data_IF_400708577102
#
_entry.id   IF_400708577102
#
_cell.length_a   1.000
_cell.length_b   1.000
_cell.length_c   1.000
_cell.angle_alpha   90.00
_cell.angle_beta   90.00
_cell.angle_gamma   90.00
#
_symmetry.space_group_name_H-M   'P 1'
#
loop_
_entity.id
_entity.type
_entity.pdbx_description
1 polymer ?
#
# COMPACT_ATOMS: atom_id res chain seq x y z
N UNK A 1 -8.19 -11.16 -13.51
CA UNK A 1 -7.41 -10.53 -13.04
C UNK A 1 -7.94 -9.38 -11.80
N UNK A 2 -7.42 -9.44 -10.64
CA UNK A 2 -7.41 -8.78 -9.71
C UNK A 2 -6.46 -7.19 -9.34
N UNK A 3 -7.48 -6.71 -9.18
CA UNK A 3 -6.91 -5.19 -8.83
C UNK A 3 -6.51 -4.88 -7.23
N UNK A 4 -5.10 -4.57 -7.33
CA UNK A 4 -4.39 -4.31 -5.92
C UNK A 4 -4.26 -3.26 -5.58
N UNK A 5 -4.62 -2.38 -4.44
CA UNK A 5 -4.30 -0.62 -4.01
C UNK A 5 -3.11 -0.77 -3.61
N UNK A 6 -2.24 -0.01 -3.39
CA UNK A 6 -0.66 0.07 -3.08
C UNK A 6 -0.37 1.71 -2.71
N UNK A 7 -0.09 1.72 -1.52
CA UNK A 7 -0.04 2.72 -0.36
C UNK A 7 1.19 3.68 -1.12
N UNK A 8 1.38 4.51 -1.55
CA UNK A 8 3.12 5.64 -1.67
C UNK A 8 3.01 6.61 -1.32
N UNK A 9 3.87 6.71 -0.25
CA UNK A 9 4.00 8.58 0.69
C UNK A 9 5.67 8.80 -0.11
N UNK A 10 5.39 9.87 -0.61
CA UNK A 10 6.73 10.42 -1.11
C UNK A 10 7.56 9.82 -1.95
N UNK A 11 8.15 8.91 -1.15
CA UNK A 11 9.69 7.94 -1.96
C UNK A 11 9.26 6.62 -1.85
N UNK A 12 8.28 6.15 -0.68
CA UNK A 12 8.15 4.85 -0.08
C UNK A 12 7.13 4.62 0.02
N UNK A 13 6.62 3.41 0.33
CA UNK A 13 5.70 2.91 0.17
C UNK A 13 4.97 2.38 1.74
N UNK A 14 3.64 2.09 1.83
CA UNK A 14 3.41 1.50 3.10
C UNK A 14 3.60 0.04 3.04
N UNK A 15 3.99 -0.36 3.91
CA UNK A 15 4.24 -2.20 4.12
C UNK A 15 3.68 -2.42 5.29
N UNK A 16 3.61 -3.66 5.39
CA UNK A 16 2.89 -4.46 6.84
C UNK A 16 3.51 -5.14 6.91
N UNK A 17 4.27 -5.26 8.75
CA UNK A 17 5.28 -6.68 8.84
C UNK A 17 4.34 -7.49 8.82
N UNK A 18 5.15 -8.73 9.27
CA UNK A 18 4.17 -9.77 9.80
C UNK A 18 3.37 -9.91 10.89
N UNK A 19 3.70 -9.15 12.32
CA UNK A 19 3.43 -8.80 13.24
C UNK A 19 2.50 -7.77 12.96
N UNK A 20 1.76 -7.61 12.14
CA UNK A 20 0.19 -6.16 11.83
C UNK A 20 0.56 -4.61 12.15
N UNK A 21 2.89 -4.39 12.05
CA UNK A 21 2.96 -3.30 12.37
C UNK A 21 3.23 -2.45 10.97
N UNK A 22 2.95 -1.09 10.96
CA UNK A 22 2.59 -0.81 9.28
C UNK A 22 3.79 0.11 9.66
N UNK A 23 4.88 -0.21 8.51
CA UNK A 23 6.08 0.78 8.01
C UNK A 23 5.79 1.01 7.25
N UNK A 24 6.85 1.59 6.38
CA UNK A 24 7.71 2.36 5.09
C UNK A 24 8.71 1.46 4.40
N UNK A 25 8.42 1.16 3.30
CA UNK A 25 9.37 0.11 2.23
C UNK A 25 10.17 1.13 1.68
N UNK A 26 11.15 1.33 1.06
CA UNK A 26 11.61 1.99 -0.01
C UNK A 26 11.49 1.68 -1.35
N UNK A 27 10.52 0.45 -1.58
CA UNK A 27 10.73 -0.82 -2.63
C UNK A 27 8.74 -1.20 -3.00
N UNK A 28 8.46 -1.07 -3.75
CA UNK A 28 6.85 -1.90 -3.84
C UNK A 28 6.66 -2.91 -4.16
N UNK A 29 7.64 -3.60 -4.08
CA UNK A 29 7.61 -5.41 -4.12
C UNK A 29 7.52 -5.93 -2.61
N UNK A 30 8.12 -4.51 -1.98
CA UNK A 30 8.10 -5.07 -0.07
C UNK A 30 6.41 -4.28 0.53
N UNK A 31 5.55 -3.34 -0.77
CA UNK A 31 4.51 -2.86 0.04
C UNK A 31 3.15 -3.31 0.01
N UNK A 32 2.14 -3.12 0.69
CA UNK A 32 1.36 -3.70 1.14
C UNK A 32 0.14 -3.51 0.26
N UNK A 33 -0.58 -4.98 -0.26
CA UNK A 33 -1.29 -4.54 -1.42
C UNK A 33 -2.82 -4.36 -0.15
N UNK A 34 -3.52 -3.60 -0.87
CA UNK A 34 -4.97 -3.85 -0.35
C UNK A 34 -6.06 -4.33 -1.20
N UNK A 35 -6.38 -5.24 -0.84
CA UNK A 35 -8.10 -5.56 -2.08
C UNK A 35 -8.69 -4.96 -1.88
N UNK A 36 -9.01 -3.14 -1.22
CA UNK A 36 -9.61 -2.57 -1.35
C UNK A 36 -8.91 -1.30 -0.74
N UNK A 37 -10.06 -0.37 -2.07
CA UNK A 37 -9.46 1.15 -2.14
C UNK A 37 -9.67 1.64 -0.49
N UNK A 38 -10.70 1.58 0.22
CA UNK A 38 -11.22 2.51 1.62
C UNK A 38 -9.88 2.04 2.24
N UNK A 39 -9.71 0.46 2.58
CA UNK A 39 -8.84 -0.27 3.45
C UNK A 39 -7.34 0.35 2.89
N UNK A 40 -7.02 0.69 1.78
CA UNK A 40 -5.40 0.87 1.81
C UNK A 40 -5.25 2.85 1.91
N UNK A 41 -6.84 3.20 1.74
CA UNK A 41 -6.96 5.06 2.06
C UNK A 41 -7.13 4.75 3.67
N UNK A 42 -8.02 3.70 4.49
CA UNK A 42 -7.63 3.99 5.84
C UNK A 42 -6.01 3.74 6.52
N UNK A 43 -5.30 2.78 6.09
CA UNK A 43 -4.40 2.77 6.08
C UNK A 43 -3.16 3.63 6.00
N UNK A 44 -3.13 4.81 4.57
CA UNK A 44 -2.43 5.45 4.31
C UNK A 44 -2.74 6.37 5.65
N UNK A 45 -4.30 6.73 5.86
CA UNK A 45 -4.50 8.04 6.82
C UNK A 45 -3.61 7.93 8.21
N UNK A 46 -3.80 6.57 8.52
CA UNK A 46 -3.16 5.77 9.92
C UNK A 46 -1.73 5.86 10.04
N UNK A 47 -1.14 5.98 8.80
CA UNK A 47 0.38 5.37 8.88
C UNK A 47 1.66 5.99 7.83
N UNK A 48 0.81 6.79 6.79
CA UNK A 48 1.45 7.37 5.92
C UNK A 48 1.36 9.05 5.83
N UNK A 49 2.22 9.49 5.80
CA UNK A 49 2.45 11.07 5.52
C UNK A 49 1.11 11.65 4.59
N UNK A 50 0.72 13.05 5.02
CA UNK A 50 -0.31 14.01 4.25
C UNK A 50 0.52 14.48 2.94
N UNK A 51 -0.32 13.93 1.92
CA UNK A 51 0.25 13.57 0.63
C UNK A 51 0.60 12.40 0.13
N UNK A 52 0.27 11.17 0.34
CA UNK A 52 -0.14 9.74 0.21
C UNK A 52 -0.71 9.66 -1.13
N UNK A 53 -0.16 8.87 -2.34
CA UNK A 53 -0.86 8.81 -3.28
C UNK A 53 -1.32 6.95 -3.19
N UNK A 54 -2.37 6.79 -3.62
CA UNK A 54 -2.94 5.05 -3.48
C UNK A 54 -3.02 4.47 -5.40
N UNK A 55 -2.07 3.69 -5.24
CA UNK A 55 -1.56 3.27 -6.87
C UNK A 55 -2.18 2.04 -6.92
N UNK A 56 -3.65 1.99 -8.29
CA UNK A 56 -4.05 0.60 -8.21
C UNK A 56 -3.52 -0.38 -9.40
N UNK A 57 -2.56 -1.72 -8.65
CA UNK A 57 -2.37 -2.66 -9.60
C UNK A 57 -3.02 -3.61 -9.97
N UNK A 58 -2.69 -3.84 -11.30
CA UNK A 58 -3.71 -4.69 -12.16
C UNK A 58 -3.04 -5.87 -12.15
N UNK A 59 -3.25 -6.94 -10.67
CA UNK A 59 -2.16 -8.44 -11.21
C UNK A 59 -3.13 -9.23 -12.51
N UNK A 60 -2.46 -9.73 -13.40
CA UNK A 60 -2.83 -11.25 -13.72
C UNK A 60 -2.36 -12.30 -13.48
N UNK A 61 -2.78 -12.92 -12.83
CA UNK A 61 -2.16 -14.67 -12.43
C UNK A 61 -2.87 -15.27 -13.95
N UNK A 62 -1.90 -15.69 -14.63
CA UNK A 62 -1.00 -16.84 -15.63
C UNK A 62 -1.26 -17.58 -15.36
#
# INVERSE_FOLDING_TARGET
MTTLYVVKTGAQFLCTAEDGDMGLAPVVEEATSFLSYEDAEKAANENADPGYEIIAVNVTRT
#
